data_IF_804343533902
#
_entry.id   IF_804343533902
#
_cell.length_a   1.000
_cell.length_b   1.000
_cell.length_c   1.000
_cell.angle_alpha   90.00
_cell.angle_beta   90.00
_cell.angle_gamma   90.00
#
_symmetry.space_group_name_H-M   'P 1'
#
loop_
_entity.id
_entity.type
_entity.pdbx_description
1 polymer ?
#
# COMPACT_ATOMS: atom_id res chain seq x y z
N UNK A 1 -2.86 17.56 -22.05
CA UNK A 1 -2.26 16.58 -21.60
C UNK A 1 -2.50 16.08 -19.90
N UNK A 2 -2.65 15.11 -19.38
CA UNK A 2 -2.37 14.71 -18.04
C UNK A 2 -0.74 15.05 -17.32
N UNK A 3 -1.07 16.10 -16.80
CA UNK A 3 0.39 16.25 -16.02
C UNK A 3 0.38 14.79 -15.36
N UNK A 4 1.46 14.13 -15.59
CA UNK A 4 2.06 13.15 -14.20
C UNK A 4 2.65 13.96 -13.34
N UNK A 5 2.27 13.72 -12.52
CA UNK A 5 2.90 15.22 -11.28
C UNK A 5 3.28 13.30 -10.75
N UNK A 6 4.83 13.21 -10.85
CA UNK A 6 6.04 12.04 -10.01
C UNK A 6 5.34 12.80 -8.34
N UNK A 7 4.95 12.28 -7.88
CA UNK A 7 5.07 12.60 -5.69
C UNK A 7 6.63 12.27 -5.22
N UNK A 8 7.23 13.25 -5.24
CA UNK A 8 8.62 12.66 -4.31
C UNK A 8 8.73 13.15 -3.51
N UNK A 9 8.61 12.74 -2.55
CA UNK A 9 8.80 12.61 -0.60
C UNK A 9 10.29 12.91 -0.09
N UNK A 10 10.66 13.93 0.18
CA UNK A 10 12.18 14.02 1.08
C UNK A 10 11.56 13.68 2.52
N UNK A 11 12.12 12.58 3.02
CA UNK A 11 11.87 12.80 4.57
C UNK A 11 13.20 12.07 5.70
N UNK A 12 13.02 12.84 6.45
CA UNK A 12 14.03 12.59 7.38
C UNK A 12 13.59 12.54 9.16
N UNK A 13 14.24 11.27 9.40
CA UNK A 13 14.04 10.63 10.50
C UNK A 13 14.48 11.71 11.52
N UNK A 14 13.93 12.54 13.17
CA UNK A 14 15.05 13.04 13.71
C UNK A 14 15.23 12.35 14.81
N UNK A 15 14.74 10.84 15.08
CA UNK A 15 15.37 10.25 16.03
C UNK A 15 16.55 9.01 16.12
N UNK A 16 17.22 9.11 15.04
CA UNK A 16 17.91 7.96 15.26
C UNK A 16 19.43 8.58 14.80
N UNK A 17 20.29 8.04 15.97
CA UNK A 17 21.77 8.60 15.73
C UNK A 17 22.92 8.06 14.62
N UNK A 18 21.36 7.26 13.77
CA UNK A 18 22.81 7.26 12.80
C UNK A 18 22.02 8.63 11.44
N UNK A 19 22.12 9.47 11.54
CA UNK A 19 21.48 10.86 10.44
C UNK A 19 21.99 10.14 9.05
N UNK A 20 20.69 9.15 8.53
CA UNK A 20 20.93 9.07 7.07
C UNK A 20 19.55 10.05 6.34
N UNK A 21 19.49 10.77 5.96
CA UNK A 21 18.66 11.16 5.21
C UNK A 21 18.08 10.38 4.29
N UNK A 22 17.48 9.41 4.02
CA UNK A 22 16.96 8.61 2.95
C UNK A 22 15.71 9.51 2.39
N UNK A 23 15.86 9.32 1.27
CA UNK A 23 15.21 9.98 0.12
C UNK A 23 14.39 8.57 -0.62
N UNK A 24 13.12 9.10 0.53
CA UNK A 24 11.83 8.26 -0.43
C UNK A 24 11.26 8.93 -1.80
N UNK A 25 12.04 8.27 -2.74
CA UNK A 25 12.01 8.61 -4.07
C UNK A 25 10.85 7.77 -4.36
N UNK A 26 9.11 7.93 -3.96
CA UNK A 26 8.40 6.89 -4.07
C UNK A 26 7.38 7.11 -5.32
N UNK A 27 8.57 7.15 -6.48
CA UNK A 27 6.85 7.59 -7.90
C UNK A 27 5.82 6.40 -8.09
N UNK A 28 4.81 6.90 -6.92
CA UNK A 28 3.40 6.17 -7.01
C UNK A 28 2.52 7.46 -7.61
N UNK A 29 1.51 7.02 -8.24
CA UNK A 29 0.38 7.98 -8.89
C UNK A 29 -0.56 7.51 -7.52
N UNK A 30 -1.40 8.49 -7.28
CA UNK A 30 -2.32 8.72 -6.03
C UNK A 30 -4.08 8.15 -7.56
N UNK A 31 -4.38 7.06 -7.00
CA UNK A 31 -5.72 6.64 -7.70
C UNK A 31 -6.66 7.90 -7.73
N UNK A 32 -6.36 8.64 -6.61
CA UNK A 32 -7.85 9.76 -6.17
C UNK A 32 -7.00 10.69 -5.03
N UNK A 33 -6.93 11.99 -5.85
CA UNK A 33 -6.78 13.07 -4.76
C UNK A 33 -8.11 14.23 -4.82
N UNK A 34 -8.92 14.29 -3.75
CA UNK A 34 -10.08 15.17 -3.73
C UNK A 34 -9.59 16.26 -2.75
N UNK A 35 -9.78 17.18 -3.59
CA UNK A 35 -10.01 19.00 -2.32
C UNK A 35 -11.20 19.01 -1.57
N UNK A 36 -11.17 19.46 -0.46
CA UNK A 36 -12.30 20.00 0.18
C UNK A 36 -12.25 21.80 0.40
N UNK A 37 -13.99 21.94 0.68
CA UNK A 37 -13.80 23.14 0.57
C UNK A 37 -12.77 24.02 1.36
N UNK A 38 -12.69 23.27 2.93
CA UNK A 38 -12.07 23.66 3.90
C UNK A 38 -10.05 23.66 3.41
N UNK A 39 -9.81 23.55 2.01
CA UNK A 39 -8.89 23.78 1.96
C UNK A 39 -8.05 22.57 2.43
N UNK A 40 -8.46 21.34 2.59
CA UNK A 40 -7.58 20.33 2.74
C UNK A 40 -7.94 19.25 2.01
N UNK A 41 -6.98 18.27 2.12
CA UNK A 41 -6.62 16.90 1.10
C UNK A 41 -7.41 15.69 1.50
N UNK A 42 -8.64 14.79 0.67
CA UNK A 42 -8.72 13.52 1.00
C UNK A 42 -8.04 12.55 0.04
N UNK A 43 -7.52 11.53 0.57
CA UNK A 43 -6.61 10.76 -0.45
C UNK A 43 -7.37 9.36 -0.20
N UNK A 44 -7.81 9.09 -1.84
CA UNK A 44 -8.42 7.60 -1.87
C UNK A 44 -7.66 7.23 -3.36
N UNK A 45 -7.46 5.61 -2.47
CA UNK A 45 -7.33 4.15 -3.16
C UNK A 45 -8.16 3.70 -3.32
N UNK A 46 -8.75 3.11 -5.02
CA UNK A 46 -9.86 2.33 -5.45
C UNK A 46 -9.15 0.68 -5.31
N UNK A 47 -9.85 -0.28 -4.86
CA UNK A 47 -9.43 -1.70 -4.59
C UNK A 47 -11.06 -1.95 -5.15
N UNK A 48 -10.60 -3.19 -5.80
CA UNK A 48 -11.61 -4.85 -6.36
C UNK A 48 -11.38 -5.90 -5.78
N UNK A 49 -11.76 -6.07 -4.42
CA UNK A 49 -11.32 -7.17 -3.72
C UNK A 49 -12.28 -6.97 -2.45
N UNK A 50 -12.87 -8.40 -1.99
CA UNK A 50 -14.16 -8.75 -0.73
C UNK A 50 -13.23 -8.47 0.44
N UNK A 51 -12.16 -8.42 -0.02
CA UNK A 51 -10.98 -8.55 1.00
C UNK A 51 -11.12 -6.85 2.25
N UNK A 52 -11.57 -6.89 3.03
CA UNK A 52 -11.05 -6.04 4.26
C UNK A 52 -10.69 -6.73 5.25
N UNK A 53 -9.95 -7.46 4.76
CA UNK A 53 -8.80 -8.27 5.53
C UNK A 53 -7.11 -7.76 5.41
N UNK A 54 -6.82 -6.87 4.84
CA UNK A 54 -5.93 -5.79 4.85
C UNK A 54 -5.79 -3.98 5.30
N UNK A 55 -6.05 -4.30 5.77
CA UNK A 55 -6.12 -2.41 6.56
C UNK A 55 -5.03 -2.18 6.80
N UNK A 56 -4.13 -2.81 7.25
CA UNK A 56 -2.57 -2.33 7.98
C UNK A 56 -1.46 -2.15 6.35
N UNK A 57 -2.01 -3.19 5.16
CA UNK A 57 -0.96 -3.03 4.23
C UNK A 57 -1.47 -1.66 3.13
N UNK A 58 -2.88 -1.25 3.17
CA UNK A 58 -3.82 -0.33 2.84
C UNK A 58 -3.11 0.89 3.06
N UNK A 59 -3.26 0.82 4.70
CA UNK A 59 -2.75 2.06 5.81
C UNK A 59 -1.49 3.24 4.80
N UNK A 60 -0.55 2.21 5.00
CA UNK A 60 1.41 2.26 4.97
C UNK A 60 1.02 2.91 3.22
N UNK A 61 0.11 2.07 2.37
CA UNK A 61 0.46 3.15 0.84
C UNK A 61 -0.33 4.34 1.20
N UNK A 62 -1.62 4.53 1.97
CA UNK A 62 -2.27 5.99 2.13
C UNK A 62 -1.05 7.23 2.68
N UNK A 63 -0.50 6.52 4.01
CA UNK A 63 0.22 7.60 4.92
C UNK A 63 1.54 7.76 4.02
N UNK A 64 1.95 6.90 2.78
CA UNK A 64 2.96 7.25 2.12
C UNK A 64 2.31 8.46 1.18
N UNK A 65 1.57 8.32 0.64
CA UNK A 65 0.60 9.65 -0.32
C UNK A 65 0.48 10.46 0.35
N UNK A 66 0.23 10.67 1.70
CA UNK A 66 -0.17 11.74 2.49
C UNK A 66 1.68 12.32 3.21
N UNK A 67 2.44 11.78 3.64
CA UNK A 67 3.47 12.34 3.57
C UNK A 67 4.26 12.97 2.20
N UNK A 68 3.91 12.44 1.00
CA UNK A 68 5.05 12.87 -0.04
C UNK A 68 3.92 14.05 -0.96
N UNK A 69 2.53 14.11 -0.35
CA UNK A 69 1.59 15.44 -1.44
C UNK A 69 2.06 16.64 0.14
N UNK A 70 2.14 16.27 1.47
CA UNK A 70 2.33 17.13 2.37
C UNK A 70 3.94 17.82 2.75
N UNK A 71 4.80 16.91 1.66
CA UNK A 71 5.92 17.29 2.00
C UNK A 71 7.00 17.11 0.37
N UNK A 72 6.33 18.19 -0.53
CA UNK A 72 6.78 17.60 -2.24
C UNK A 72 8.55 18.42 -2.82
N UNK A 73 9.08 17.75 -3.03
CA UNK A 73 10.02 18.20 -3.60
C UNK A 73 10.36 19.01 -4.55
N UNK A 74 9.42 19.51 -5.38
CA UNK A 74 9.11 20.64 -6.12
C UNK A 74 7.77 21.53 -5.64
N UNK A 75 7.89 22.71 -5.82
CA UNK A 75 7.41 23.41 -5.89
C UNK A 75 6.09 23.82 -6.44
N UNK A 76 5.07 22.72 -6.63
CA UNK A 76 3.70 22.03 -7.09
C UNK A 76 3.08 23.08 -6.48
N UNK A 77 2.08 24.15 -6.33
CA UNK A 77 0.97 25.05 -6.03
C UNK A 77 -0.21 23.61 -5.75
N UNK A 78 -0.27 22.61 -6.43
CA UNK A 78 -1.55 22.07 -6.59
C UNK A 78 -1.21 21.10 -4.88
N UNK A 79 -0.04 20.79 -4.37
CA UNK A 79 0.33 19.69 -3.32
C UNK A 79 0.91 20.72 -1.98
N UNK A 80 0.65 21.96 -2.21
CA UNK A 80 0.60 22.14 -0.90
C UNK A 80 -0.50 23.29 0.24
N UNK A 81 -0.93 21.72 0.84
CA UNK A 81 -2.02 21.02 1.82
C UNK A 81 -2.01 20.24 2.95
N UNK A 82 -2.68 19.80 4.03
CA UNK A 82 -2.84 18.80 4.97
C UNK A 82 -4.19 17.63 4.14
N UNK A 83 -3.10 16.42 4.11
CA UNK A 83 -4.19 15.54 4.18
C UNK A 83 -4.84 15.24 5.57
N UNK A 84 -6.57 15.20 5.52
CA UNK A 84 -7.21 15.02 6.90
C UNK A 84 -8.26 13.73 6.39
N UNK A 85 -7.90 13.55 5.64
CA UNK A 85 -8.91 12.05 5.08
C UNK A 85 -8.18 11.07 4.24
N UNK A 86 -8.01 9.74 4.86
CA UNK A 86 -7.72 8.93 3.97
C UNK A 86 -8.79 7.46 3.80
N UNK A 87 -8.63 7.02 2.97
CA UNK A 87 -9.56 5.86 2.90
C UNK A 87 -9.18 5.12 1.45
N UNK A 88 -10.00 4.31 1.68
CA UNK A 88 -10.40 3.47 0.42
C UNK A 88 -11.66 3.45 -0.36
N UNK A 89 -12.33 3.43 -1.85
CA UNK A 89 -13.45 3.37 -2.26
C UNK A 89 -12.88 1.21 -2.71
N UNK A 90 -13.56 0.39 -1.78
CA UNK A 90 -13.89 -0.63 -2.07
C UNK A 90 -15.34 -1.33 -3.16
N UNK A 91 -14.96 -1.99 -4.51
CA UNK A 91 -15.72 -2.28 -5.03
C UNK A 91 -16.03 -4.25 -5.67
N UNK A 92 -17.01 -4.12 -4.52
CA UNK A 92 -17.27 -5.96 -4.21
C UNK A 92 -17.85 -6.52 -5.57
N UNK A 93 -17.28 -6.80 -6.68
CA UNK A 93 -17.82 -7.25 -7.48
C UNK A 93 -19.21 -8.83 -7.50
N UNK A 94 -20.54 -8.60 -7.73
CA UNK A 94 -21.80 -9.09 -7.30
C UNK A 94 -22.11 -10.02 -8.81
N UNK A 95 -21.90 -9.24 -9.69
CA UNK A 95 -22.72 -9.92 -10.91
C UNK A 95 -21.69 -9.39 -12.25
N UNK A 96 -21.59 -10.98 -13.43
CA UNK A 96 -21.13 -10.16 -14.59
C UNK A 96 -22.17 -10.39 -15.50
N UNK A 97 -22.40 -9.71 -16.19
CA UNK A 97 -23.81 -9.82 -17.38
C UNK A 97 -22.98 -9.19 -18.80
N UNK A 98 -23.47 -10.48 -19.59
CA UNK A 98 -23.10 -10.07 -21.39
C UNK A 98 -24.41 -10.11 -21.74
N UNK A 99 -25.13 -9.03 -22.03
CA UNK A 99 -26.07 -8.29 -22.74
C UNK A 99 -26.06 -8.18 -24.18
N UNK A 100 -26.84 -8.56 -25.00
CA UNK A 100 -26.05 -8.89 -26.29
C UNK A 100 -27.48 -7.40 -26.37
N UNK A 101 -26.81 -6.69 -27.15
CA UNK A 101 -27.70 -5.82 -27.56
C UNK A 101 -28.74 -6.11 -28.93
N UNK A 102 -29.93 -4.93 -29.60
CA UNK A 102 -30.74 -5.51 -30.54
C UNK A 102 -30.14 -5.22 -31.55
N UNK A 103 -28.52 -5.32 -32.20
CA UNK A 103 -28.20 -5.70 -33.05
C UNK A 103 -27.19 -6.87 -33.07
N UNK A 104 -27.09 -6.92 -31.92
CA UNK A 104 -26.41 -8.57 -31.55
C UNK A 104 -24.94 -8.69 -31.07
N UNK A 105 -24.80 -7.23 -30.74
CA UNK A 105 -23.01 -6.74 -30.17
C UNK A 105 -23.33 -7.26 -28.63
N UNK A 106 -22.67 -8.15 -28.46
CA UNK A 106 -22.28 -8.29 -26.62
C UNK A 106 -21.45 -7.43 -25.90
N UNK A 107 -22.45 -6.79 -24.99
CA UNK A 107 -21.53 -6.32 -24.36
C UNK A 107 -21.39 -6.95 -22.55
N UNK A 108 -20.55 -6.44 -22.19
CA UNK A 108 -20.45 -6.39 -20.60
C UNK A 108 -20.35 -5.53 -19.40
N UNK A 109 -20.79 -6.00 -18.39
CA UNK A 109 -21.18 -5.24 -17.41
C UNK A 109 -21.66 -5.71 -16.47
N UNK A 110 -20.39 -4.93 -15.35
CA UNK A 110 -19.92 -5.61 -13.98
C UNK A 110 -20.51 -5.21 -12.74
N UNK A 111 -21.44 -5.92 -12.35
CA UNK A 111 -22.57 -5.11 -11.08
C UNK A 111 -21.84 -5.18 -9.76
N UNK A 112 -22.14 -4.50 -8.94
CA UNK A 112 -21.56 -4.62 -7.56
C UNK A 112 -21.33 -3.66 -6.24
N UNK A 113 -21.34 -3.88 -5.14
CA UNK A 113 -20.94 -2.84 -4.52
C UNK A 113 -20.18 -1.83 -4.15
N UNK A 114 -20.09 -0.48 -3.83
CA UNK A 114 -18.86 0.62 -3.39
C UNK A 114 -19.66 0.71 -2.16
N UNK A 115 -17.74 0.38 -1.60
CA UNK A 115 -17.62 0.78 0.07
C UNK A 115 -16.83 1.94 0.51
N UNK A 116 -17.11 2.72 1.13
CA UNK A 116 -16.05 3.29 1.50
C UNK A 116 -15.44 3.53 2.90
N UNK A 117 -14.30 3.03 3.01
CA UNK A 117 -13.48 2.33 3.75
C UNK A 117 -12.32 3.16 4.50
N UNK A 118 -12.62 4.15 5.84
CA UNK A 118 -11.88 5.21 6.55
C UNK A 118 -10.70 4.39 7.13
N UNK A 119 -9.54 5.04 6.62
CA UNK A 119 -8.42 4.44 7.26
C UNK A 119 -7.82 5.49 8.54
N UNK A 120 -8.24 5.08 9.34
CA UNK A 120 -7.18 6.63 10.19
C UNK A 120 -6.04 6.48 10.02
N UNK A 121 -5.59 8.05 10.34
CA UNK A 121 -4.33 8.09 10.15
C UNK A 121 -3.32 7.78 11.17
N UNK A 122 -2.25 7.27 11.23
CA UNK A 122 -1.09 7.13 12.45
C UNK A 122 0.25 7.26 11.83
N UNK A 123 0.71 8.50 12.12
CA UNK A 123 1.74 8.74 11.17
C UNK A 123 2.83 8.12 11.96
N UNK A 124 2.85 7.95 13.76
CA UNK A 124 4.00 7.67 14.80
C UNK A 124 4.14 5.98 13.78
N UNK A 125 2.98 5.00 13.72
CA UNK A 125 3.20 3.68 13.72
C UNK A 125 3.75 3.88 12.34
N UNK A 126 3.70 4.75 11.41
CA UNK A 126 4.23 4.47 9.66
C UNK A 126 5.26 4.82 10.23
N UNK A 127 6.05 5.85 10.95
CA UNK A 127 7.22 6.41 11.21
C UNK A 127 8.10 4.85 11.85
N UNK A 128 7.50 4.16 12.26
CA UNK A 128 8.21 2.80 13.21
C UNK A 128 7.88 1.60 12.26
N UNK A 129 7.46 1.97 11.45
CA UNK A 129 7.67 0.80 10.53
C UNK A 129 8.39 1.08 9.50
N UNK A 130 8.74 2.40 8.80
CA UNK A 130 9.34 2.24 8.01
C UNK A 130 11.21 2.62 8.35
N UNK A 131 11.32 2.33 10.18
CA UNK A 131 12.30 2.12 10.80
C UNK A 131 12.62 0.91 10.53
N UNK A 132 11.56 -0.10 10.81
CA UNK A 132 11.82 -1.41 10.99
C UNK A 132 12.17 -2.06 9.45
N UNK A 133 11.55 -1.45 8.00
CA UNK A 133 11.99 -1.32 7.23
C UNK A 133 13.08 -1.12 6.78
N UNK A 134 14.22 -0.01 6.70
CA UNK A 134 15.46 0.43 6.53
C UNK A 134 15.92 -0.27 7.50
N UNK A 135 16.01 -0.93 8.76
CA UNK A 135 16.80 -1.67 9.68
C UNK A 135 17.15 -2.83 8.51
N UNK A 136 16.24 -3.19 8.26
CA UNK A 136 16.46 -4.71 6.69
C UNK A 136 17.02 -4.22 5.88
N UNK A 137 16.83 -2.96 5.16
CA UNK A 137 17.22 -2.62 3.83
C UNK A 137 18.61 -2.07 3.79
N UNK A 138 19.27 -1.82 4.92
CA UNK A 138 21.04 -1.40 5.56
C UNK A 138 21.54 -2.70 5.86
N UNK A 139 21.31 -3.70 6.08
CA UNK A 139 21.90 -4.72 6.14
C UNK A 139 22.52 -5.25 4.81
N UNK A 140 23.64 -5.85 5.07
CA UNK A 140 25.24 -6.07 4.40
C UNK A 140 25.00 -7.48 3.44
N UNK A 141 24.13 -8.04 3.78
CA UNK A 141 23.82 -9.43 3.75
C UNK A 141 22.03 -9.54 4.30
N UNK A 142 21.81 -10.26 2.91
CA UNK A 142 20.09 -10.85 3.51
C UNK A 142 19.98 -11.29 4.83
N UNK A 143 18.82 -11.05 5.90
CA UNK A 143 18.70 -11.50 6.86
C UNK A 143 18.40 -12.94 6.95
N UNK A 144 18.20 -13.92 7.93
CA UNK A 144 18.68 -15.29 7.62
C UNK A 144 17.14 -15.64 7.53
N UNK A 145 16.62 -16.83 6.96
CA UNK A 145 15.40 -17.19 7.19
C UNK A 145 14.68 -17.24 8.96
N UNK A 146 13.70 -16.76 8.35
CA UNK A 146 13.13 -16.58 10.40
C UNK A 146 12.73 -18.33 10.78
N UNK A 147 13.56 -18.65 12.19
CA UNK A 147 14.04 -19.33 12.77
C UNK A 147 12.38 -20.46 13.00
N UNK A 148 11.50 -21.16 12.18
CA UNK A 148 10.85 -21.31 11.90
C UNK A 148 9.33 -21.43 12.91
N UNK A 149 9.48 -21.63 14.62
CA UNK A 149 9.76 -20.67 15.41
C UNK A 149 9.04 -20.67 16.91
N UNK A 150 10.54 -20.18 17.28
CA UNK A 150 9.99 -20.56 19.14
C UNK A 150 9.24 -19.58 19.54
N UNK A 151 8.03 -19.89 19.97
CA UNK A 151 7.01 -18.87 20.92
C UNK A 151 7.42 -17.80 20.80
N UNK A 152 6.65 -16.95 20.00
CA UNK A 152 6.34 -15.85 20.32
C UNK A 152 5.08 -15.92 21.15
N UNK A 153 4.91 -14.70 21.51
CA UNK A 153 4.24 -14.44 23.42
C UNK A 153 2.48 -14.60 22.82
N UNK A 154 2.60 -15.21 21.82
CA UNK A 154 0.71 -15.67 21.32
C UNK A 154 1.06 -16.46 20.45
N UNK A 155 1.10 -17.78 21.37
CA UNK A 155 0.53 -19.02 20.94
C UNK A 155 0.34 -19.58 19.79
N UNK A 156 1.22 -19.62 18.51
CA UNK A 156 1.57 -20.29 17.22
C UNK A 156 2.90 -20.96 17.17
N UNK A 157 2.64 -21.68 16.76
CA UNK A 157 3.77 -23.15 16.10
C UNK A 157 4.23 -22.94 14.82
N UNK A 158 5.26 -24.02 14.98
CA UNK A 158 6.31 -24.08 14.01
C UNK A 158 6.39 -23.93 12.26
N UNK A 159 5.08 -23.70 12.02
CA UNK A 159 4.76 -24.01 10.97
C UNK A 159 3.73 -22.78 9.97
N UNK A 160 3.77 -21.53 10.96
CA UNK A 160 2.32 -20.75 10.54
C UNK A 160 3.85 -19.30 9.72
N UNK A 161 3.98 -19.52 8.79
CA UNK A 161 4.82 -18.44 7.47
C UNK A 161 4.70 -19.42 5.88
N UNK A 162 3.59 -18.64 5.56
CA UNK A 162 2.92 -18.92 4.12
C UNK A 162 4.19 -19.03 3.26
N UNK A 163 4.92 -17.75 3.06
CA UNK A 163 5.86 -17.51 2.33
C UNK A 163 7.04 -18.84 2.07
N UNK A 164 7.61 -19.06 3.09
CA UNK A 164 8.13 -19.86 3.36
C UNK A 164 7.83 -21.48 3.13
N UNK A 165 6.46 -21.71 3.26
CA UNK A 165 5.58 -22.94 2.94
C UNK A 165 5.52 -23.06 1.55
N UNK A 166 5.12 -21.84 1.12
CA UNK A 166 5.12 -21.68 -0.48
C UNK A 166 6.33 -21.88 -1.13
N UNK A 167 7.24 -21.55 -0.94
CA UNK A 167 8.95 -21.83 -1.32
C UNK A 167 8.94 -23.22 -1.17
N UNK A 168 8.93 -23.90 0.26
CA UNK A 168 8.97 -25.04 0.24
C UNK A 168 8.12 -25.84 -0.89
N UNK A 169 6.62 -25.50 -0.92
CA UNK A 169 6.02 -26.26 -1.81
C UNK A 169 6.38 -26.32 -3.40
N UNK A 170 6.62 -25.07 -3.64
CA UNK A 170 7.17 -24.69 -4.55
C UNK A 170 8.34 -25.57 -5.45
N UNK A 171 9.06 -25.69 -4.32
CA UNK A 171 10.50 -26.40 -4.99
C UNK A 171 10.16 -27.60 -4.64
N UNK A 172 9.56 -28.34 -3.87
CA UNK A 172 9.05 -29.62 -3.46
C UNK A 172 8.10 -30.36 -5.09
N UNK A 173 7.48 -29.47 -6.16
CA UNK A 173 6.60 -29.20 -6.62
C UNK A 173 7.55 -28.94 -8.29
N UNK A 174 8.76 -28.61 -8.18
CA UNK A 174 9.72 -28.56 -9.36
C UNK A 174 9.50 -27.20 -10.02
N UNK A 175 8.46 -26.47 -9.18
CA UNK A 175 8.05 -25.12 -9.97
C UNK A 175 9.55 -23.83 -9.42
N UNK A 176 10.56 -24.08 -9.15
CA UNK A 176 11.55 -23.02 -8.30
C UNK A 176 12.72 -24.16 -8.90
N UNK A 177 13.59 -23.91 -10.19
CA UNK A 177 14.88 -24.76 -10.09
C UNK A 177 16.01 -23.48 -9.48
N UNK A 178 16.78 -24.38 -8.84
CA UNK A 178 18.07 -23.93 -8.19
C UNK A 178 19.49 -23.44 -9.25
N UNK A 179 19.45 -22.24 -9.50
CA UNK A 179 20.59 -21.72 -10.22
C UNK A 179 21.86 -22.00 -9.66
#
# INVERSE_FOLDING_TARGET
MPHTTNLIAVYTSPQHSHAFPFLLTSVHQVDCLVRFDDGTFGVIDFKTSQAAKSSLTYSRQLHAYALAIENPSTQSELLQGTVSDMGLVVYTLKDFHTPATENGDISAALTGDLTYVQVPRDDKAFEGFLSEVLDVLILPEAPPPPPPLLKRKWGASFSSCPYCQFLHDAKMRGLIHEH
#
